data_IF_077430517064
#
_entry.id   IF_077430517064
#
_cell.length_a   1.000
_cell.length_b   1.000
_cell.length_c   1.000
_cell.angle_alpha   90.00
_cell.angle_beta   90.00
_cell.angle_gamma   90.00
#
_symmetry.space_group_name_H-M   'P 1'
#
loop_
_entity.id
_entity.type
_entity.pdbx_description
1 polymer ?
#
# COMPACT_ATOMS: atom_id res chain seq x y z
N UNK A 1 18.11 -22.38 -23.56
CA UNK A 1 17.35 -22.09 -21.89
C UNK A 1 16.44 -22.81 -21.99
N UNK A 2 15.31 -23.24 -22.74
CA UNK A 2 13.89 -24.24 -22.45
C UNK A 2 14.56 -25.87 -21.99
N UNK A 3 16.08 -26.47 -22.82
CA UNK A 3 16.24 -27.74 -22.56
C UNK A 3 16.85 -27.97 -21.12
N UNK A 4 17.75 -26.83 -20.41
CA UNK A 4 18.36 -26.41 -19.40
C UNK A 4 17.21 -26.46 -18.36
N UNK A 5 16.16 -25.47 -18.51
CA UNK A 5 14.55 -26.16 -17.54
C UNK A 5 14.39 -27.40 -17.34
N UNK A 6 14.22 -27.93 -18.40
CA UNK A 6 13.63 -29.47 -18.24
C UNK A 6 14.61 -30.36 -17.39
N UNK A 7 15.96 -30.09 -17.79
CA UNK A 7 16.92 -30.78 -16.95
C UNK A 7 17.19 -30.55 -15.58
N UNK A 8 16.67 -29.49 -15.16
CA UNK A 8 16.48 -29.07 -13.89
C UNK A 8 14.83 -29.28 -13.17
N UNK A 9 14.02 -30.39 -13.74
CA UNK A 9 12.86 -30.77 -13.50
C UNK A 9 11.59 -30.30 -13.84
N UNK A 10 11.46 -29.78 -14.99
CA UNK A 10 10.44 -28.72 -15.19
C UNK A 10 10.67 -28.36 -16.66
N UNK A 11 9.20 -29.35 -17.23
CA UNK A 11 9.09 -29.49 -18.58
C UNK A 11 8.28 -28.44 -19.16
N UNK A 12 7.24 -28.22 -18.49
CA UNK A 12 6.35 -26.99 -19.17
C UNK A 12 7.04 -25.72 -18.48
N UNK A 13 6.57 -24.35 -19.77
CA UNK A 13 7.05 -23.24 -19.21
C UNK A 13 6.31 -22.78 -17.86
N UNK A 14 6.92 -21.59 -17.08
CA UNK A 14 6.35 -20.74 -16.13
C UNK A 14 5.44 -19.78 -16.74
N UNK A 15 4.45 -19.70 -16.68
CA UNK A 15 4.03 -18.00 -16.23
C UNK A 15 4.44 -17.07 -15.24
N UNK A 16 5.20 -15.83 -16.12
CA UNK A 16 5.69 -14.74 -15.01
C UNK A 16 4.96 -13.47 -15.78
N UNK A 17 4.05 -13.22 -15.46
CA UNK A 17 3.46 -11.85 -16.07
C UNK A 17 4.21 -10.53 -15.85
N UNK A 18 4.69 -10.08 -14.23
CA UNK A 18 5.45 -9.04 -14.05
C UNK A 18 6.88 -9.54 -13.91
N UNK A 19 7.61 -8.14 -14.37
CA UNK A 19 8.87 -8.17 -14.80
C UNK A 19 9.88 -6.74 -14.35
N UNK A 20 10.75 -6.89 -13.20
CA UNK A 20 11.16 -5.47 -13.05
C UNK A 20 12.59 -5.21 -13.52
N UNK A 21 12.79 -3.92 -14.15
CA UNK A 21 13.84 -4.30 -14.88
C UNK A 21 14.79 -3.20 -14.15
N UNK A 22 15.75 -3.66 -13.07
CA UNK A 22 16.30 -3.37 -11.78
C UNK A 22 15.92 -3.19 -10.61
N UNK A 23 16.41 -2.81 -9.77
CA UNK A 23 16.26 -2.65 -8.19
C UNK A 23 16.79 -1.31 -7.98
N UNK A 24 15.78 0.09 -7.37
CA UNK A 24 16.82 1.15 -6.74
C UNK A 24 17.91 1.38 -7.44
N UNK A 25 17.76 1.84 -8.98
CA UNK A 25 19.07 1.95 -9.78
C UNK A 25 19.86 3.36 -9.13
N UNK A 26 19.04 4.01 -8.73
CA UNK A 26 19.44 5.85 -7.74
C UNK A 26 20.28 5.37 -6.75
N UNK A 27 20.19 3.87 -6.06
CA UNK A 27 20.71 3.87 -4.67
C UNK A 27 21.77 1.93 -5.11
N UNK A 28 21.40 1.25 -4.24
CA UNK A 28 22.08 0.24 -4.65
C UNK A 28 22.24 -0.67 -5.43
N UNK A 29 21.21 -0.36 -6.49
CA UNK A 29 21.01 -0.78 -8.20
C UNK A 29 22.30 0.10 -8.66
N UNK A 30 22.99 0.86 -8.58
CA UNK A 30 24.11 1.34 -9.23
C UNK A 30 24.75 2.86 -8.96
N UNK A 31 23.73 3.55 -8.18
CA UNK A 31 24.05 4.89 -8.25
C UNK A 31 23.99 6.02 -9.75
N UNK A 32 22.66 5.35 -10.29
CA UNK A 32 22.81 5.83 -11.52
C UNK A 32 22.06 7.57 -11.63
N UNK A 33 22.11 8.49 -12.55
CA UNK A 33 20.87 9.67 -12.88
C UNK A 33 20.22 8.64 -13.25
N UNK A 34 18.45 9.35 -13.44
CA UNK A 34 18.26 9.02 -13.85
C UNK A 34 17.82 8.33 -15.59
N UNK A 35 18.32 9.71 -16.22
CA UNK A 35 18.53 9.46 -18.06
C UNK A 35 19.96 8.47 -18.23
N UNK A 36 20.40 8.22 -17.18
CA UNK A 36 21.52 6.77 -17.89
C UNK A 36 20.55 6.02 -17.16
N UNK A 37 19.49 5.64 -16.40
CA UNK A 37 18.80 4.28 -16.40
C UNK A 37 17.76 4.48 -16.83
N UNK A 38 17.84 5.50 -17.47
CA UNK A 38 16.19 5.06 -18.57
C UNK A 38 16.85 4.52 -20.17
N UNK A 39 17.61 4.72 -20.35
CA UNK A 39 18.60 3.93 -21.71
C UNK A 39 18.71 2.88 -21.30
N UNK A 40 19.07 2.20 -20.41
CA UNK A 40 19.43 0.88 -19.79
C UNK A 40 18.17 0.29 -19.86
N UNK A 41 17.14 0.91 -19.10
CA UNK A 41 15.63 0.58 -19.04
C UNK A 41 14.94 -0.15 -20.50
N UNK A 42 15.53 0.84 -21.79
CA UNK A 42 14.79 0.43 -22.97
C UNK A 42 15.88 -0.82 -23.31
N UNK A 43 16.85 -0.60 -23.14
CA UNK A 43 17.83 -2.03 -23.81
C UNK A 43 17.52 -3.01 -22.78
N UNK A 44 17.39 -3.09 -21.57
CA UNK A 44 16.52 -4.56 -21.27
C UNK A 44 15.31 -4.59 -21.48
N UNK A 45 14.46 -4.20 -21.69
CA UNK A 45 12.97 -4.19 -22.00
C UNK A 45 12.99 -4.73 -23.16
N UNK A 46 13.99 -4.46 -24.12
CA UNK A 46 13.77 -4.54 -25.09
C UNK A 46 13.94 -6.47 -25.50
N UNK A 47 15.08 -6.60 -24.75
CA UNK A 47 15.76 -8.18 -25.19
C UNK A 47 14.77 -9.01 -23.88
N UNK A 48 13.90 -8.51 -22.99
CA UNK A 48 12.74 -9.52 -22.08
C UNK A 48 11.64 -9.56 -23.08
N UNK A 49 11.69 -10.52 -23.29
CA UNK A 49 10.67 -10.85 -24.88
C UNK A 49 9.61 -11.76 -23.94
N UNK A 50 8.31 -11.60 -25.00
CA UNK A 50 6.82 -12.38 -24.56
C UNK A 50 6.99 -13.85 -25.18
N UNK A 51 7.11 -15.53 -24.44
CA UNK A 51 7.74 -16.37 -25.18
C UNK A 51 6.17 -17.52 -24.79
N UNK A 52 5.61 -18.84 -25.61
CA UNK A 52 4.76 -19.56 -25.82
C UNK A 52 3.73 -18.95 -24.80
N UNK A 53 2.94 -17.75 -25.37
CA UNK A 53 1.89 -17.26 -25.01
C UNK A 53 1.70 -16.30 -23.73
N UNK A 54 2.95 -16.16 -22.74
CA UNK A 54 3.73 -15.47 -21.62
C UNK A 54 3.40 -14.30 -22.39
N UNK A 55 2.73 -12.85 -21.91
CA UNK A 55 3.32 -11.65 -21.93
C UNK A 55 3.88 -10.93 -21.21
N UNK A 56 4.73 -10.59 -20.80
CA UNK A 56 5.60 -10.06 -19.55
C UNK A 56 5.11 -8.51 -19.51
N UNK A 57 4.42 -8.07 -18.49
CA UNK A 57 4.70 -6.69 -18.03
C UNK A 57 5.79 -5.89 -17.12
N UNK A 58 6.17 -5.22 -17.85
CA UNK A 58 7.15 -5.46 -17.24
C UNK A 58 7.90 -3.40 -17.17
N UNK A 59 8.30 -3.64 -15.84
CA UNK A 59 7.86 -2.72 -14.65
C UNK A 59 9.55 -1.60 -14.77
N UNK A 60 9.71 -0.46 -15.20
CA UNK A 60 11.04 0.08 -14.84
C UNK A 60 10.68 0.74 -13.58
N UNK A 61 12.11 0.67 -13.23
CA UNK A 61 12.57 0.71 -11.34
C UNK A 61 12.82 2.26 -11.58
N UNK A 62 11.69 2.93 -10.56
CA UNK A 62 11.31 4.49 -10.93
C UNK A 62 12.15 5.28 -9.56
N UNK A 63 11.96 6.28 -9.20
CA UNK A 63 12.53 7.01 -7.94
C UNK A 63 12.29 6.17 -6.55
N UNK A 64 12.97 7.00 -5.38
CA UNK A 64 12.46 7.25 -4.51
C UNK A 64 11.57 8.25 -3.95
N UNK A 65 10.80 8.11 -3.40
CA UNK A 65 9.67 8.83 -2.38
C UNK A 65 9.23 9.55 -3.75
N UNK A 66 9.07 11.69 -3.29
CA UNK A 66 8.72 12.18 -4.09
C UNK A 66 9.96 12.79 -5.37
N UNK A 67 10.97 11.56 -5.70
CA UNK A 67 11.98 11.95 -6.84
C UNK A 67 10.79 12.08 -8.26
N UNK A 68 9.91 13.23 -8.52
CA UNK A 68 9.46 13.20 -9.37
C UNK A 68 9.96 13.59 -11.16
N UNK A 69 11.45 14.13 -10.59
CA UNK A 69 12.41 14.08 -11.87
C UNK A 69 12.41 12.68 -12.51
N UNK A 70 12.53 11.98 -11.65
CA UNK A 70 12.72 10.55 -12.17
C UNK A 70 11.50 9.39 -12.77
N UNK A 71 10.63 10.03 -12.27
CA UNK A 71 9.23 9.65 -12.85
C UNK A 71 9.08 10.46 -14.68
N UNK A 72 9.59 12.09 -14.84
CA UNK A 72 9.38 12.52 -16.01
C UNK A 72 10.21 11.97 -16.60
N UNK A 73 11.58 11.63 -16.49
CA UNK A 73 12.70 11.23 -17.20
C UNK A 73 11.97 9.55 -17.77
N UNK A 74 11.41 8.84 -17.05
CA UNK A 74 11.27 7.64 -17.72
C UNK A 74 9.37 7.78 -18.79
N UNK A 75 9.13 8.21 -18.19
CA UNK A 75 7.40 9.17 -19.14
C UNK A 75 8.16 9.54 -20.16
N UNK A 76 9.10 10.39 -20.35
CA UNK A 76 9.98 10.90 -21.73
C UNK A 76 10.75 9.58 -22.60
N UNK A 77 10.90 8.77 -21.77
CA UNK A 77 11.99 7.74 -22.58
C UNK A 77 10.86 6.76 -22.78
N UNK A 78 9.59 6.69 -22.86
CA UNK A 78 8.84 6.03 -23.68
C UNK A 78 8.50 6.74 -24.80
N UNK A 79 9.06 7.60 -25.58
CA UNK A 79 8.87 8.78 -26.60
C UNK A 79 7.35 9.06 -26.35
N UNK A 80 6.71 9.72 -25.44
CA UNK A 80 5.82 10.40 -24.79
C UNK A 80 6.22 11.77 -24.79
N UNK A 81 5.05 12.54 -25.39
CA UNK A 81 5.62 14.25 -25.36
C UNK A 81 4.34 14.77 -24.65
N UNK A 82 4.32 15.54 -23.84
CA UNK A 82 3.58 16.48 -22.68
C UNK A 82 2.63 16.94 -23.48
N UNK A 83 1.41 16.62 -23.15
CA UNK A 83 0.19 16.94 -23.82
C UNK A 83 -0.09 16.66 -25.08
N UNK A 84 0.62 15.92 -25.99
CA UNK A 84 0.08 15.19 -26.57
C UNK A 84 -0.76 13.61 -26.59
N UNK A 85 -0.69 13.16 -25.60
CA UNK A 85 -1.20 11.79 -24.96
C UNK A 85 -0.63 10.65 -25.72
N UNK A 86 -0.30 10.41 -27.53
CA UNK A 86 0.00 9.81 -28.04
C UNK A 86 1.01 9.13 -27.72
N UNK A 87 1.08 7.96 -27.29
CA UNK A 87 2.12 6.96 -27.77
C UNK A 87 2.86 6.80 -29.07
N UNK A 88 4.06 6.80 -29.53
CA UNK A 88 4.73 6.22 -30.71
C UNK A 88 3.93 5.68 -31.06
N UNK A 89 3.26 5.71 -32.76
CA UNK A 89 2.28 4.80 -33.09
C UNK A 89 3.21 3.56 -34.02
N UNK A 90 4.36 3.53 -34.18
CA UNK A 90 5.30 2.63 -34.42
C UNK A 90 6.28 1.74 -33.73
N UNK A 91 5.96 2.37 -32.36
CA UNK A 91 7.23 1.39 -31.30
C UNK A 91 6.23 0.46 -30.11
N UNK A 92 6.74 -0.52 -30.06
CA UNK A 92 6.25 -1.18 -28.48
C UNK A 92 7.22 -0.53 -27.62
N UNK A 93 6.15 -0.58 -26.14
CA UNK A 93 6.72 0.44 -25.46
C UNK A 93 7.84 -1.02 -24.38
N UNK A 94 9.18 -0.21 -24.44
CA UNK A 94 9.84 -1.31 -23.98
C UNK A 94 9.63 -1.23 -22.45
N UNK A 95 8.90 -0.76 -21.12
CA UNK A 95 7.71 -1.40 -20.35
C UNK A 95 6.59 -0.98 -20.31
N UNK A 96 6.22 -0.78 -19.64
CA UNK A 96 4.34 -0.94 -19.39
C UNK A 96 3.77 0.12 -17.93
N UNK A 97 4.89 0.07 -16.90
CA UNK A 97 4.66 0.23 -15.57
C UNK A 97 5.98 1.16 -15.06
N UNK A 98 5.79 2.31 -14.38
CA UNK A 98 6.92 2.75 -13.52
C UNK A 98 6.15 2.42 -12.00
N UNK A 99 8.42 1.89 -11.36
CA UNK A 99 7.54 1.73 -9.88
C UNK A 99 8.26 3.17 -9.19
N UNK A 100 7.78 3.10 -7.83
CA UNK A 100 8.39 3.91 -6.85
C UNK A 100 8.40 3.57 -5.63
N UNK A 101 9.40 3.97 -4.84
CA UNK A 101 9.33 3.27 -3.30
C UNK A 101 9.24 4.58 -2.11
N UNK A 102 8.55 3.88 -1.23
CA UNK A 102 8.28 5.22 -0.13
C UNK A 102 8.02 4.26 1.19
N UNK A 103 9.15 3.97 2.10
CA UNK A 103 8.96 3.65 3.62
C UNK A 103 8.57 4.98 4.22
N UNK A 104 7.69 4.34 5.61
CA UNK A 104 7.66 5.38 6.69
C UNK A 104 8.61 5.37 7.79
N UNK A 105 9.01 6.28 8.05
CA UNK A 105 10.24 6.46 9.00
C UNK A 105 10.51 7.53 9.83
N UNK A 106 9.83 7.30 11.34
CA UNK A 106 9.46 8.09 12.07
C UNK A 106 10.72 9.17 12.28
N UNK A 107 11.63 8.21 12.31
CA UNK A 107 13.09 8.97 13.21
C UNK A 107 14.16 9.46 12.13
N UNK A 108 15.13 9.56 12.68
CA UNK A 108 16.44 9.56 11.11
C UNK A 108 17.24 8.45 10.58
N UNK A 109 17.69 8.27 9.25
CA UNK A 109 17.70 6.88 8.86
C UNK A 109 18.81 6.21 9.62
N UNK A 110 19.96 6.97 10.52
CA UNK A 110 20.03 6.10 11.64
C UNK A 110 19.98 6.00 12.74
N UNK A 111 18.56 6.58 13.10
CA UNK A 111 17.86 5.92 14.11
C UNK A 111 16.42 6.74 13.63
N UNK A 112 15.84 5.03 13.70
CA UNK A 112 14.08 5.39 13.30
C UNK A 112 13.64 5.07 14.16
N UNK A 113 13.67 4.94 15.44
CA UNK A 113 12.99 4.42 16.23
C UNK A 113 12.95 3.00 16.72
N UNK A 114 12.20 2.84 17.72
CA UNK A 114 11.18 1.57 18.03
C UNK A 114 10.22 0.79 17.49
N UNK A 115 10.13 -0.38 17.52
CA UNK A 115 8.61 -0.78 16.69
C UNK A 115 8.02 -0.83 18.07
N UNK A 116 8.43 -1.01 19.05
CA UNK A 116 7.45 -1.55 20.46
C UNK A 116 7.73 -0.46 21.66
N UNK A 117 8.80 0.50 21.87
CA UNK A 117 8.77 1.58 22.64
C UNK A 117 8.85 2.81 22.15
N UNK A 118 7.98 3.35 22.18
CA UNK A 118 7.32 4.91 21.83
C UNK A 118 6.00 5.22 22.56
N UNK A 119 6.26 6.66 22.35
CA UNK A 119 5.02 8.00 22.96
C UNK A 119 4.24 7.98 22.12
N UNK A 120 3.34 9.11 22.13
CA UNK A 120 2.25 9.64 21.76
C UNK A 120 2.72 10.44 20.48
N UNK A 121 3.17 11.35 20.68
CA UNK A 121 4.24 12.31 19.69
C UNK A 121 4.60 11.12 18.94
N UNK A 122 5.33 10.18 19.03
CA UNK A 122 6.51 9.45 18.02
C UNK A 122 5.22 8.68 17.03
N UNK A 123 4.16 8.20 18.06
CA UNK A 123 2.96 7.51 17.40
C UNK A 123 1.99 8.65 15.90
N UNK A 124 2.14 9.43 16.42
CA UNK A 124 1.11 10.35 15.72
C UNK A 124 2.39 11.52 14.72
N UNK A 125 3.55 11.58 15.18
CA UNK A 125 4.44 11.80 14.18
C UNK A 125 4.62 10.24 12.41
N UNK A 126 4.33 9.45 13.07
CA UNK A 126 4.63 7.70 12.45
C UNK A 126 3.08 8.06 11.25
N UNK A 127 2.01 8.46 11.86
CA UNK A 127 0.67 8.74 11.29
C UNK A 127 1.00 9.61 10.36
N UNK A 128 1.33 10.67 10.32
CA UNK A 128 1.78 11.73 9.47
C UNK A 128 2.47 11.47 8.47
N UNK A 129 4.04 10.90 8.60
CA UNK A 129 5.16 10.40 8.20
C UNK A 129 4.15 9.54 6.64
N UNK A 130 3.13 8.52 7.26
CA UNK A 130 2.40 7.30 6.30
C UNK A 130 1.44 8.25 6.26
N UNK A 131 0.91 9.21 5.66
CA UNK A 131 -0.10 10.08 5.40
C UNK A 131 0.77 10.26 3.99
N UNK A 132 2.02 10.56 4.08
CA UNK A 132 2.39 11.60 3.12
C UNK A 132 2.50 10.50 1.69
N UNK A 133 2.41 9.11 1.76
CA UNK A 133 2.40 8.54 0.61
C UNK A 133 1.09 9.00 -0.51
N UNK A 134 -0.08 9.47 -0.13
CA UNK A 134 -1.49 10.08 -0.61
C UNK A 134 -0.47 11.47 -1.80
N UNK A 135 0.06 11.88 -0.90
CA UNK A 135 0.73 13.58 -2.01
C UNK A 135 1.74 13.02 -2.58
N UNK A 136 2.24 11.98 -1.99
CA UNK A 136 3.30 11.24 -3.17
C UNK A 136 2.47 10.27 -4.34
N UNK A 137 2.01 9.77 -4.25
CA UNK A 137 1.13 9.46 -5.42
C UNK A 137 0.27 10.32 -6.00
N UNK A 138 0.00 11.25 -6.00
CA UNK A 138 -0.95 11.92 -6.49
C UNK A 138 0.57 12.89 -7.11
N UNK A 139 1.60 13.37 -6.84
CA UNK A 139 2.83 13.83 -7.58
C UNK A 139 3.07 13.54 -8.96
N UNK A 140 3.38 11.55 -8.12
CA UNK A 140 3.52 10.66 -9.97
C UNK A 140 2.72 10.97 -10.69
N UNK A 141 1.40 10.32 -10.22
CA UNK A 141 0.38 10.06 -11.01
C UNK A 141 -0.02 11.93 -11.79
N UNK A 142 0.31 12.86 -11.36
CA UNK A 142 0.03 14.33 -12.31
C UNK A 142 1.16 14.13 -13.25
N UNK A 143 2.44 13.81 -12.75
CA UNK A 143 3.34 14.14 -14.19
C UNK A 143 2.47 12.62 -15.26
N UNK A 144 2.73 11.87 -14.80
CA UNK A 144 2.28 10.55 -15.48
C UNK A 144 1.02 11.23 -16.19
N UNK A 145 0.48 12.09 -16.03
CA UNK A 145 -0.81 12.39 -16.85
C UNK A 145 -0.62 13.31 -17.80
N UNK A 146 0.46 13.87 -17.90
CA UNK A 146 0.91 14.97 -18.54
C UNK A 146 1.16 14.17 -19.88
N UNK A 147 2.10 13.26 -20.01
CA UNK A 147 2.41 12.45 -20.86
C UNK A 147 1.45 11.24 -21.34
N UNK A 148 0.47 10.97 -20.37
CA UNK A 148 -0.28 9.80 -20.84
C UNK A 148 -1.63 10.06 -20.13
N UNK A 149 -2.66 10.87 -20.31
CA UNK A 149 -4.05 11.20 -19.81
C UNK A 149 -4.87 9.92 -19.65
N UNK A 150 -4.63 9.06 -20.57
CA UNK A 150 -5.41 7.59 -20.51
C UNK A 150 -4.91 6.64 -19.77
N UNK A 151 -4.08 6.83 -19.13
CA UNK A 151 -3.08 5.99 -17.91
C UNK A 151 -3.05 4.67 -18.42
N UNK A 152 -2.37 4.66 -19.31
CA UNK A 152 -2.18 3.21 -20.21
C UNK A 152 -0.64 2.98 -19.46
N UNK A 153 -0.21 3.62 -19.00
CA UNK A 153 1.32 3.24 -17.96
C UNK A 153 1.16 3.25 -16.34
N UNK A 154 0.70 2.00 -16.04
CA UNK A 154 0.84 1.34 -14.89
C UNK A 154 1.80 2.58 -13.87
N UNK A 155 1.10 3.03 -12.60
CA UNK A 155 2.38 3.16 -11.41
C UNK A 155 2.11 2.27 -10.33
N UNK A 156 3.51 1.74 -9.90
CA UNK A 156 3.56 0.92 -9.28
C UNK A 156 4.13 1.36 -7.70
N UNK A 157 3.71 0.32 -6.55
CA UNK A 157 4.87 1.33 -5.62
C UNK A 157 4.79 -0.14 -4.75
N UNK A 158 6.31 -0.52 -5.42
CA UNK A 158 6.48 -2.28 -5.19
C UNK A 158 7.79 -2.55 -3.72
N UNK A 159 7.90 -1.02 -3.02
CA UNK A 159 8.39 -1.05 -1.65
C UNK A 159 7.65 0.36 -1.12
N UNK A 160 7.03 -0.19 -0.01
CA UNK A 160 6.32 0.55 1.63
C UNK A 160 6.37 -0.22 2.57
N UNK A 161 5.33 0.48 3.39
CA UNK A 161 5.78 0.13 5.00
C UNK A 161 6.49 1.11 6.18
N UNK A 162 6.49 0.52 7.30
CA UNK A 162 7.44 0.67 8.61
C UNK A 162 8.71 0.53 8.20
N UNK A 163 9.27 1.38 8.84
CA UNK A 163 10.85 0.95 8.80
C UNK A 163 11.63 1.25 10.21
N UNK A 164 11.48 0.27 11.21
CA UNK A 164 12.30 0.90 12.53
C UNK A 164 13.76 0.73 12.53
N UNK A 165 14.38 0.68 13.84
CA UNK A 165 15.52 0.25 14.17
C UNK A 165 14.93 -1.17 14.65
N UNK A 166 16.26 -2.12 14.55
CA UNK A 166 15.77 -3.93 14.55
C UNK A 166 15.93 -4.00 15.76
N UNK A 167 15.28 -5.03 16.30
CA UNK A 167 14.65 -5.31 17.43
C UNK A 167 16.46 -5.67 18.61
N UNK A 168 16.21 -5.32 19.30
CA UNK A 168 17.46 -5.27 20.29
C UNK A 168 17.88 -6.83 20.11
N UNK A 169 19.48 -6.68 20.00
CA UNK A 169 20.08 -7.77 20.27
C UNK A 169 20.00 -9.12 19.16
N UNK A 170 19.33 -8.34 17.98
CA UNK A 170 19.32 -8.89 16.67
C UNK A 170 19.82 -8.43 15.73
N UNK A 171 20.11 -9.24 14.72
CA UNK A 171 21.84 -8.68 13.59
C UNK A 171 20.75 -7.27 12.71
N UNK A 172 21.73 -6.42 12.60
CA UNK A 172 21.39 -5.30 12.27
C UNK A 172 20.66 -5.42 10.02
N UNK A 173 22.11 -6.05 9.68
CA UNK A 173 21.14 -6.62 8.29
C UNK A 173 20.32 -7.33 7.87
N UNK A 174 19.51 -8.02 9.22
CA UNK A 174 18.07 -9.03 8.84
C UNK A 174 17.10 -8.00 8.71
N UNK A 175 17.14 -6.88 9.69
CA UNK A 175 15.79 -6.05 9.35
C UNK A 175 14.75 -6.66 10.08
N UNK A 176 14.78 -7.24 11.23
CA UNK A 176 13.69 -7.85 11.95
C UNK A 176 13.25 -6.54 12.82
N UNK A 177 11.97 -7.01 12.73
CA UNK A 177 11.33 -5.56 14.12
C UNK A 177 10.09 -6.31 13.94
N UNK A 178 9.51 -5.71 15.18
CA UNK A 178 8.06 -6.27 15.70
C UNK A 178 6.96 -5.49 14.95
N UNK A 179 5.66 -6.16 14.81
CA UNK A 179 4.78 -5.43 14.22
C UNK A 179 3.30 -5.18 15.17
N UNK A 180 3.21 -3.71 15.48
CA UNK A 180 2.27 -3.28 16.85
C UNK A 180 0.69 -3.19 15.68
N UNK A 181 0.10 -2.32 17.28
CA UNK A 181 -1.17 -1.81 16.40
C UNK A 181 -1.09 -0.56 15.29
N UNK A 182 -0.20 -0.09 15.75
CA UNK A 182 0.47 1.31 14.89
C UNK A 182 0.79 1.05 13.35
N UNK A 183 1.12 -0.48 13.29
CA UNK A 183 1.98 -0.70 12.02
C UNK A 183 0.50 -1.15 11.22
N UNK A 184 -0.71 -1.49 11.93
CA UNK A 184 -1.79 -1.86 11.44
C UNK A 184 -2.33 -0.42 10.80
N UNK A 185 -2.92 0.64 11.42
CA UNK A 185 -3.21 1.75 11.43
C UNK A 185 -1.92 2.31 9.84
N UNK A 186 -0.34 2.27 9.56
CA UNK A 186 -0.31 2.41 8.94
C UNK A 186 -0.34 2.15 7.41
N UNK A 187 -0.72 0.49 7.82
CA UNK A 187 -1.40 -0.46 6.32
C UNK A 187 -2.47 0.28 6.14
N UNK A 188 -3.71 0.54 7.07
CA UNK A 188 -5.16 0.98 6.82
C UNK A 188 -4.59 2.19 5.82
N UNK A 189 -3.95 3.32 6.62
CA UNK A 189 -4.08 4.12 5.62
C UNK A 189 -2.93 4.58 4.07
N UNK A 190 -2.20 3.67 4.19
CA UNK A 190 -1.76 3.13 2.68
C UNK A 190 -2.85 2.80 1.79
N UNK A 191 -3.38 1.41 2.24
CA UNK A 191 -4.59 1.15 1.37
C UNK A 191 -5.91 2.36 1.35
N UNK A 192 -6.07 3.14 2.52
CA UNK A 192 -6.97 4.11 1.87
C UNK A 192 -6.58 4.88 0.36
N UNK A 193 -5.24 5.41 0.55
CA UNK A 193 -4.28 6.25 -0.57
C UNK A 193 -4.69 5.23 -1.49
N UNK A 194 -4.44 4.18 -1.63
CA UNK A 194 -4.21 3.08 -2.73
C UNK A 194 -5.71 3.17 -3.37
N UNK A 195 -6.61 3.10 -2.78
CA UNK A 195 -7.92 2.76 -3.02
C UNK A 195 -8.40 4.04 -3.94
N UNK A 196 -8.01 5.51 -3.65
CA UNK A 196 -8.35 6.84 -4.06
C UNK A 196 -7.26 7.32 -5.17
N UNK A 197 -5.91 6.35 -5.56
CA UNK A 197 -5.35 6.39 -6.28
C UNK A 197 -5.80 5.07 -7.63
N UNK A 198 -6.93 4.34 -7.70
CA UNK A 198 -6.66 3.00 -7.93
C UNK A 198 -6.87 3.03 -9.38
N UNK A 199 -7.18 4.18 -9.93
CA UNK A 199 -7.35 4.62 -11.09
C UNK A 199 -6.12 4.64 -12.03
N UNK A 200 -4.75 5.03 -11.08
CA UNK A 200 -3.41 4.76 -11.53
C UNK A 200 -2.33 3.66 -10.85
N UNK A 201 -2.31 3.69 -9.54
CA UNK A 201 -1.64 2.70 -9.23
C UNK A 201 -2.26 1.63 -9.11
N UNK A 202 -1.73 0.78 -10.01
CA UNK A 202 -1.89 -0.78 -10.63
C UNK A 202 -1.16 -2.16 -9.91
N UNK A 203 -0.37 -1.73 -9.05
CA UNK A 203 0.33 -2.60 -7.94
C UNK A 203 0.72 -2.08 -6.61
N UNK A 204 0.71 -2.54 -5.62
CA UNK A 204 2.05 -2.05 -4.54
C UNK A 204 2.39 -3.57 -3.89
N UNK A 205 3.21 -3.06 -2.86
CA UNK A 205 4.00 -4.30 -2.93
C UNK A 205 4.80 -3.99 -0.72
N UNK A 206 4.00 -4.69 -0.04
CA UNK A 206 4.76 -4.15 1.06
C UNK A 206 6.13 -4.72 1.73
N UNK A 207 7.49 -4.01 2.04
CA UNK A 207 8.16 -4.96 2.56
C UNK A 207 8.19 -4.95 3.99
N UNK A 208 8.23 -6.47 4.46
CA UNK A 208 8.38 -8.02 3.63
C UNK A 208 7.54 -8.35 4.02
N UNK A 209 7.48 -9.86 3.72
CA UNK A 209 6.66 -10.98 3.67
C UNK A 209 6.68 -11.25 5.28
N UNK A 210 8.20 -11.83 5.30
CA UNK A 210 8.14 -12.44 6.38
C UNK A 210 9.14 -12.18 7.62
N UNK A 211 9.28 -12.50 8.28
CA UNK A 211 10.64 -11.44 9.59
C UNK A 211 11.31 -10.65 9.39
N UNK A 212 10.90 -9.70 8.10
CA UNK A 212 11.70 -8.73 7.61
C UNK A 212 10.75 -7.05 7.32
N UNK A 213 11.25 -6.24 7.87
CA UNK A 213 10.21 -4.87 7.94
C UNK A 213 9.05 -4.90 8.21
N UNK A 214 8.12 -4.25 7.75
CA UNK A 214 6.41 -4.28 8.21
C UNK A 214 5.98 -5.69 8.28
N UNK A 215 6.18 -6.76 8.18
CA UNK A 215 6.20 -8.62 7.87
C UNK A 215 5.03 -8.90 8.30
N UNK A 216 4.37 -9.83 7.51
CA UNK A 216 2.60 -10.24 7.06
C UNK A 216 2.79 -11.27 8.30
N UNK A 217 4.08 -11.79 8.36
CA UNK A 217 4.45 -13.50 9.57
C UNK A 217 5.54 -13.04 10.26
N UNK A 218 5.46 -13.67 11.28
CA UNK A 218 6.85 -13.63 12.10
C UNK A 218 7.20 -15.39 12.52
N UNK A 219 8.16 -15.47 12.15
CA UNK A 219 8.47 -17.04 12.61
C UNK A 219 9.77 -17.24 13.24
N UNK A 220 9.82 -18.17 14.58
CA UNK A 220 10.78 -18.40 15.38
C UNK A 220 10.52 -20.14 14.88
N UNK A 221 12.06 -20.86 15.11
CA UNK A 221 11.73 -22.24 14.56
C UNK A 221 10.03 -22.42 14.37
N UNK A 222 9.76 -23.49 15.20
CA UNK A 222 7.92 -23.86 14.69
C UNK A 222 6.77 -22.78 14.91
N UNK A 223 7.19 -21.89 15.50
CA UNK A 223 6.44 -20.61 16.14
C UNK A 223 5.93 -19.82 14.63
N UNK A 224 4.34 -19.72 14.17
CA UNK A 224 4.02 -18.78 13.46
C UNK A 224 2.83 -17.58 14.10
N UNK A 225 3.55 -16.35 14.14
CA UNK A 225 3.04 -15.35 14.78
C UNK A 225 1.91 -14.54 13.49
N UNK A 226 1.01 -14.23 13.68
CA UNK A 226 0.31 -13.49 12.47
C UNK A 226 0.45 -12.07 12.68
N UNK A 227 0.64 -11.32 12.02
CA UNK A 227 0.91 -9.45 12.67
C UNK A 227 -0.36 -8.76 12.93
N UNK A 228 -0.66 -7.47 13.08
CA UNK A 228 -1.34 -7.11 13.07
C UNK A 228 -1.81 -6.28 11.83
N UNK A 229 -0.74 -6.15 10.94
CA UNK A 229 -0.83 -5.84 9.60
C UNK A 229 -1.47 -6.94 8.49
N UNK A 230 -1.03 -8.02 9.23
CA UNK A 230 -1.81 -9.29 8.39
C UNK A 230 -3.32 -9.25 8.92
N UNK A 231 -3.78 -8.50 9.15
CA UNK A 231 -4.85 -8.61 9.74
C UNK A 231 -5.50 -7.78 9.24
N UNK A 232 -4.94 -6.22 8.61
CA UNK A 232 -4.98 -5.60 7.71
C UNK A 232 -5.53 -6.01 6.56
N UNK A 233 -4.51 -6.85 5.93
CA UNK A 233 -4.71 -7.30 4.43
C UNK A 233 -5.81 -8.46 4.52
N UNK A 234 -5.92 -9.20 5.64
CA UNK A 234 -7.00 -9.79 5.27
C UNK A 234 -8.54 -9.44 5.59
N UNK A 235 -8.16 -8.36 6.50
CA UNK A 235 -9.70 -7.19 6.39
C UNK A 235 -10.00 -6.31 5.01
N UNK A 236 -9.19 -5.76 4.17
CA UNK A 236 -8.97 -6.12 3.03
C UNK A 236 -9.44 -6.28 2.20
N UNK A 237 -8.93 -7.54 2.19
CA UNK A 237 -9.08 -8.81 1.21
C UNK A 237 -10.11 -8.29 0.04
N UNK A 238 -11.65 -7.74 0.31
CA UNK A 238 -12.87 -7.98 -0.35
C UNK A 238 -12.79 -6.68 -1.07
N UNK A 239 -11.71 -5.71 -1.26
CA UNK A 239 -11.25 -4.50 -2.06
C UNK A 239 -10.82 -5.06 -3.34
N UNK A 240 -9.80 -6.17 -3.15
CA UNK A 240 -9.33 -6.82 -4.29
C UNK A 240 -10.30 -7.05 -5.59
N UNK A 241 -9.95 -6.55 -6.83
CA UNK A 241 -10.79 -6.50 -8.14
C UNK A 241 -12.13 -6.22 -8.10
N UNK A 242 -11.70 -5.16 -6.70
CA UNK A 242 -13.65 -4.52 -6.49
C UNK A 242 -13.31 -3.09 -7.27
N UNK A 243 -14.93 -3.15 -7.59
CA UNK A 243 -15.14 -1.72 -8.20
C UNK A 243 -15.32 -0.14 -6.98
N UNK A 244 -14.44 0.38 -7.43
CA UNK A 244 -14.12 1.65 -6.19
C UNK A 244 -15.57 2.57 -6.27
N UNK A 245 -15.96 3.13 -4.85
CA UNK A 245 -17.06 3.54 -4.62
C UNK A 245 -16.49 5.30 -4.34
N UNK A 246 -17.20 6.24 -4.97
CA UNK A 246 -17.26 7.35 -4.53
C UNK A 246 -17.32 7.73 -2.86
N UNK A 247 -16.26 7.95 -1.78
CA UNK A 247 -16.45 8.41 -0.74
C UNK A 247 -16.47 9.74 -0.54
N UNK A 248 -17.40 10.54 -0.05
CA UNK A 248 -17.50 12.11 0.41
C UNK A 248 -17.63 12.77 1.50
N UNK A 249 -16.36 13.11 1.80
CA UNK A 249 -16.92 13.74 3.35
C UNK A 249 -17.84 15.49 3.13
N UNK A 250 -18.76 15.34 3.84
CA UNK A 250 -19.33 16.97 3.65
C UNK A 250 -18.68 18.11 4.18
N UNK A 251 -17.87 18.03 5.47
CA UNK A 251 -16.90 18.35 5.77
C UNK A 251 -15.75 17.94 6.15
N UNK A 252 -14.76 18.71 6.39
CA UNK A 252 -13.34 18.03 6.84
C UNK A 252 -13.41 17.16 7.52
N UNK A 253 -12.46 15.73 7.60
CA UNK A 253 -11.92 15.06 8.85
C UNK A 253 -11.79 15.97 9.96
N UNK A 254 -11.30 15.05 10.90
CA UNK A 254 -10.96 15.97 12.46
C UNK A 254 -10.02 16.05 11.72
N UNK A 255 -8.98 16.55 12.16
CA UNK A 255 -7.35 16.82 12.79
C UNK A 255 -6.44 17.17 13.54
N UNK A 256 -5.51 16.63 13.90
CA UNK A 256 -4.51 16.57 15.02
C UNK A 256 -2.94 17.34 14.07
N UNK A 257 -2.77 18.95 14.68
CA UNK A 257 -1.75 19.17 14.51
C UNK A 257 -0.09 18.54 14.85
N UNK A 258 0.27 17.99 13.99
CA UNK A 258 1.43 16.73 14.56
C UNK A 258 2.95 17.88 14.10
N UNK A 259 3.29 18.00 14.94
CA UNK A 259 4.68 19.22 14.89
C UNK A 259 4.10 20.10 14.09
N UNK A 260 4.85 19.89 12.28
CA UNK A 260 5.05 21.41 11.27
C UNK A 260 3.90 21.05 10.58
N UNK A 261 3.06 19.76 10.53
CA UNK A 261 1.82 19.44 10.16
C UNK A 261 0.35 19.00 10.51
N UNK A 262 -0.71 19.02 9.57
CA UNK A 262 -1.89 18.65 9.83
C UNK A 262 -2.08 17.32 9.36
N UNK A 263 -2.32 16.57 10.35
CA UNK A 263 -2.68 15.15 10.20
C UNK A 263 -4.12 14.65 10.40
N UNK A 264 -5.60 14.50 9.26
CA UNK A 264 -6.17 13.86 8.94
C UNK A 264 -6.36 12.51 9.72
N UNK A 265 -6.95 12.87 10.90
CA UNK A 265 -7.21 11.32 11.89
C UNK A 265 -8.66 10.26 11.93
N UNK A 266 -9.28 10.85 10.74
CA UNK A 266 -10.21 9.96 9.81
C UNK A 266 -10.12 9.40 8.55
N UNK A 267 -10.30 8.60 8.07
CA UNK A 267 -10.15 7.96 6.71
C UNK A 267 -11.31 6.67 6.38
N UNK A 268 -11.93 7.03 5.31
CA UNK A 268 -12.69 6.30 4.87
C UNK A 268 -12.54 5.47 3.30
N UNK A 269 -12.52 5.00 2.82
CA UNK A 269 -12.78 4.17 1.57
C UNK A 269 -14.27 3.00 1.29
N UNK A 270 -14.51 2.93 0.24
CA UNK A 270 -15.20 2.18 -0.50
C UNK A 270 -15.59 1.37 -1.32
N UNK A 271 -15.63 0.26 -2.08
CA UNK A 271 -15.88 -0.67 -3.01
C UNK A 271 -17.37 -1.87 -3.20
N UNK A 272 -17.45 -2.07 -4.28
CA UNK A 272 -18.17 -3.12 -4.43
C UNK A 272 -17.72 -4.14 -5.05
N UNK A 273 -18.24 -5.38 -4.96
CA UNK A 273 -18.18 -6.61 -5.77
C UNK A 273 -18.73 -7.84 -4.81
N UNK A 274 -18.76 -8.76 -6.48
CA UNK A 274 -19.76 -9.86 -6.30
C UNK A 274 -21.14 -9.75 -5.56
N UNK A 275 -22.00 -8.28 -5.38
CA UNK A 275 -22.99 -8.30 -4.71
C UNK A 275 -22.86 -7.62 -3.65
N UNK A 276 -21.68 -7.42 -2.81
CA UNK A 276 -21.58 -6.42 -1.70
C UNK A 276 -21.13 -5.03 -1.70
N UNK A 277 -20.94 -4.26 -0.92
CA UNK A 277 -20.14 -2.89 -0.49
C UNK A 277 -19.51 -3.59 0.54
N UNK A 278 -18.32 -2.96 0.26
CA UNK A 278 -17.26 -3.48 1.64
C UNK A 278 -16.78 -1.90 1.84
N UNK A 279 -17.10 -1.20 3.10
CA UNK A 279 -16.45 -0.20 3.67
C UNK A 279 -15.53 -0.55 4.07
N UNK A 280 -14.07 0.77 4.46
CA UNK A 280 -12.90 0.75 5.27
C UNK A 280 -13.19 2.27 5.69
N UNK A 281 -12.88 1.84 7.47
CA UNK A 281 -13.14 2.88 8.30
C UNK A 281 -11.78 3.14 9.00
N UNK A 282 -10.78 4.12 9.17
CA UNK A 282 -9.88 4.18 10.01
C UNK A 282 -9.65 5.35 11.23
N UNK A 283 -9.87 4.97 12.24
CA UNK A 283 -9.72 6.05 13.10
C UNK A 283 -8.13 6.11 13.47
N UNK A 284 -7.43 7.13 13.37
CA UNK A 284 -6.37 7.20 14.07
C UNK A 284 -6.10 8.06 15.44
N UNK A 285 -6.94 8.54 15.98
CA UNK A 285 -6.98 9.45 17.30
C UNK A 285 -7.10 8.53 18.44
N UNK A 286 -5.72 8.30 18.91
CA UNK A 286 -5.05 7.38 19.97
C UNK A 286 -6.11 7.20 21.34
N UNK A 287 -6.96 8.06 21.91
CA UNK A 287 -7.43 8.46 22.51
C UNK A 287 -9.79 8.89 22.77
N UNK A 288 -9.90 9.21 21.45
CA UNK A 288 -10.87 9.67 20.95
C UNK A 288 -11.59 8.54 20.42
N UNK A 289 -13.01 8.08 20.18
CA UNK A 289 -14.22 7.28 19.50
C UNK A 289 -14.24 8.24 18.35
N UNK A 290 -14.96 7.93 17.53
CA UNK A 290 -15.67 8.40 16.49
C UNK A 290 -17.45 8.34 16.12
N UNK A 291 -18.04 8.50 16.23
CA UNK A 291 -19.65 8.52 15.43
C UNK A 291 -19.77 8.83 14.28
N UNK A 292 -19.90 7.66 13.31
CA UNK A 292 -19.54 7.96 11.45
C UNK A 292 -20.70 7.56 11.16
N UNK A 293 -21.28 8.24 10.58
CA UNK A 293 -22.87 8.19 9.73
C UNK A 293 -22.53 8.54 8.47
N UNK A 294 -22.90 7.57 7.53
CA UNK A 294 -22.66 7.54 5.91
C UNK A 294 -24.08 6.97 5.30
N UNK A 295 -24.28 8.35 4.34
CA UNK A 295 -25.35 7.90 3.60
C UNK A 295 -24.93 7.56 2.15
N UNK A 296 -25.98 6.30 2.55
CA UNK A 296 -25.87 5.32 1.43
C UNK A 296 -26.16 5.59 0.06
N UNK A 297 -25.95 6.02 -0.77
CA UNK A 297 -26.61 6.42 -2.34
C UNK A 297 -26.83 5.16 -3.28
N UNK A 298 -27.56 5.27 -4.23
CA UNK A 298 -27.44 4.49 -5.40
C UNK A 298 -28.38 3.12 -5.40
N UNK A 299 -28.19 2.66 -4.17
CA UNK A 299 -28.94 1.02 -4.34
C UNK A 299 -29.27 0.79 -2.52
N UNK A 300 -30.25 0.02 -2.55
CA UNK A 300 -30.76 -0.58 -1.14
C UNK A 300 -29.40 -1.66 -0.87
N UNK A 301 -29.64 -1.97 0.73
CA UNK A 301 -28.12 -2.79 1.06
C UNK A 301 -29.27 -3.07 2.20
N UNK A 302 -28.46 -4.63 2.81
CA UNK A 302 -29.26 -5.54 3.71
C UNK A 302 -28.49 -5.22 4.98
N UNK A 303 -28.83 -6.15 5.85
CA UNK A 303 -27.71 -5.76 7.42
C UNK A 303 -26.55 -5.91 7.40
N UNK A 304 -25.87 -4.80 7.95
CA UNK A 304 -24.38 -4.73 8.08
C UNK A 304 -23.39 -6.16 9.04
N UNK A 305 -22.75 -6.56 8.82
CA UNK A 305 -21.91 -7.18 9.48
C UNK A 305 -20.10 -6.49 9.08
N UNK A 306 -19.84 -5.79 10.43
CA UNK A 306 -18.65 -5.03 10.95
C UNK A 306 -17.28 -5.72 11.70
N UNK A 307 -16.30 -5.94 11.62
CA UNK A 307 -15.13 -6.32 12.45
C UNK A 307 -14.13 -5.22 12.49
N UNK A 308 -13.40 -5.11 13.70
CA UNK A 308 -12.64 -3.95 13.97
C UNK A 308 -11.38 -4.53 14.42
N UNK A 309 -10.37 -4.24 14.06
CA UNK A 309 -8.64 -4.32 14.71
C UNK A 309 -8.60 -2.79 15.57
N UNK A 310 -8.26 -3.59 16.79
CA UNK A 310 -8.26 -2.15 17.90
C UNK A 310 -7.26 -3.18 19.28
N UNK A 311 -6.82 -2.50 20.45
CA UNK A 311 -5.96 -2.83 21.19
C UNK A 311 -5.63 -2.11 22.37
N UNK A 312 -5.66 -2.66 23.59
CA UNK A 312 -5.80 -1.45 24.87
C UNK A 312 -4.45 -0.58 24.78
N UNK A 313 -3.67 -1.10 23.66
CA UNK A 313 -2.76 -0.23 23.78
C UNK A 313 -2.03 0.57 22.35
N UNK A 314 -1.49 1.18 22.02
CA UNK A 314 -0.82 2.02 20.48
C UNK A 314 0.13 0.56 20.02
N UNK A 315 1.24 0.02 21.45
CA UNK A 315 2.23 -0.66 21.04
C UNK A 315 1.82 -2.19 21.20
N UNK A 316 0.81 -2.46 21.60
CA UNK A 316 0.09 -3.80 21.39
C UNK A 316 0.75 -4.58 20.16
N UNK A 317 0.73 -5.79 20.09
CA UNK A 317 1.52 -6.88 19.39
C UNK A 317 1.50 -8.55 19.60
N UNK A 318 1.16 -9.53 18.49
CA UNK A 318 1.07 -10.37 18.51
C UNK A 318 2.63 -11.14 18.84
N UNK A 319 2.40 -12.16 19.81
CA UNK A 319 4.20 -13.07 19.80
C UNK A 319 3.90 -14.32 19.98
N UNK A 320 5.06 -15.10 19.81
CA UNK A 320 4.80 -16.83 19.85
C UNK A 320 3.90 -17.33 21.46
N UNK A 321 4.10 -16.23 22.53
CA UNK A 321 2.92 -16.75 23.46
C UNK A 321 1.56 -16.49 23.85
N UNK A 322 1.52 -14.88 23.04
CA UNK A 322 0.42 -14.45 22.88
C UNK A 322 0.06 -13.92 21.35
N UNK A 323 -0.06 -15.41 20.42
CA UNK A 323 -0.09 -14.58 19.05
C UNK A 323 -1.68 -13.94 18.49
N UNK A 324 -2.43 -13.73 19.26
CA UNK A 324 -4.07 -13.43 19.34
C UNK A 324 -4.14 -11.74 20.11
N UNK A 325 -2.98 -11.47 20.82
CA UNK A 325 -3.16 -9.94 21.29
C UNK A 325 -3.63 -9.24 20.64
N UNK A 326 -3.35 -8.74 19.28
CA UNK A 326 -4.40 -7.85 18.36
C UNK A 326 -4.74 -8.80 17.40
N UNK A 327 -6.02 -8.98 16.79
CA UNK A 327 -6.97 -9.68 16.31
C UNK A 327 -8.24 -8.82 16.15
N UNK A 328 -8.73 -9.32 14.91
CA UNK A 328 -10.13 -8.72 14.39
C UNK A 328 -11.18 -9.18 15.30
N UNK A 329 -12.13 -8.50 15.84
CA UNK A 329 -13.20 -8.65 16.58
C UNK A 329 -14.33 -8.23 15.72
N UNK A 330 -15.98 -9.17 15.84
CA UNK A 330 -16.90 -8.56 15.48
C UNK A 330 -17.05 -7.05 16.48
N UNK A 331 -17.96 -6.03 15.33
CA UNK A 331 -18.20 -4.94 16.02
C UNK A 331 -19.65 -4.42 15.73
N UNK A 332 -20.56 -5.12 16.78
CA UNK A 332 -22.23 -4.98 16.71
C UNK A 332 -22.57 -3.62 17.00
N UNK A 333 -21.96 -2.60 17.00
CA UNK A 333 -22.23 -1.30 16.84
C UNK A 333 -22.71 -0.74 15.24
N UNK A 334 -22.37 -1.36 14.21
CA UNK A 334 -23.01 -0.93 12.82
C UNK A 334 -24.32 -1.02 12.61
N UNK A 335 -25.05 0.10 12.35
CA UNK A 335 -26.60 -0.18 11.80
C UNK A 335 -27.24 0.22 11.19
N UNK A 336 -28.17 0.36 10.20
CA UNK A 336 -28.55 0.77 9.35
C UNK A 336 -29.61 1.37 9.22
N UNK A 337 -30.03 2.72 9.16
CA UNK A 337 -31.67 3.43 9.85
C UNK A 337 -31.82 4.06 8.62
N UNK A 338 -32.60 3.37 7.35
CA UNK A 338 -33.15 3.92 6.17
C UNK A 338 -32.03 3.76 5.07
N UNK A 339 -31.01 5.32 4.97
CA UNK A 339 -30.37 5.13 4.17
C UNK A 339 -28.63 5.36 4.49
N UNK A 340 -29.09 5.67 5.80
CA UNK A 340 -28.00 6.22 6.93
C UNK A 340 -27.48 4.75 7.53
N UNK A 341 -25.76 4.64 7.24
CA UNK A 341 -25.40 3.60 7.95
C UNK A 341 -24.45 4.09 9.56
N UNK A 342 -24.76 3.77 10.30
CA UNK A 342 -24.32 4.10 11.80
C UNK A 342 -23.13 3.73 12.49
N UNK A 343 -22.13 3.74 12.72
CA UNK A 343 -20.83 2.90 13.02
C UNK A 343 -19.87 4.17 14.16
N UNK A 344 -20.12 3.26 15.10
CA UNK A 344 -19.21 4.05 16.46
C UNK A 344 -17.98 3.34 16.00
N UNK A 345 -16.64 3.96 16.24
CA UNK A 345 -15.44 3.72 15.96
C UNK A 345 -14.34 3.86 17.22
N UNK A 346 -13.97 2.70 18.05
CA UNK A 346 -12.87 2.72 18.98
C UNK A 346 -12.15 3.77 18.76
N UNK A 347 -11.19 4.53 19.98
CA UNK A 347 -9.69 4.90 19.36
C UNK A 347 -9.15 3.68 18.56
N UNK A 348 -7.99 4.31 17.51
CA UNK A 348 -7.06 3.77 16.95
C UNK A 348 -7.29 2.46 16.58
N UNK A 349 -8.53 2.84 15.21
CA UNK A 349 -8.75 1.47 14.98
C UNK A 349 -9.34 1.44 13.84
N UNK A 350 -9.11 0.26 13.04
CA UNK A 350 -9.69 0.06 11.40
C UNK A 350 -10.43 -0.67 11.85
N UNK A 351 -12.06 -0.44 11.15
CA UNK A 351 -13.18 -1.06 11.04
C UNK A 351 -13.50 -1.18 9.65
N UNK A 352 -13.81 -2.32 9.11
CA UNK A 352 -14.65 -2.85 8.00
C UNK A 352 -15.73 -3.32 8.13
N UNK A 353 -16.90 -2.46 7.06
CA UNK A 353 -18.04 -2.77 7.19
C UNK A 353 -18.69 -3.64 5.60
N UNK A 354 -19.13 -4.62 5.76
CA UNK A 354 -19.36 -5.23 4.84
C UNK A 354 -21.41 -5.38 4.85
N UNK A 355 -21.76 -5.14 3.27
CA UNK A 355 -22.95 -4.83 3.37
C UNK A 355 -23.85 -5.30 2.13
N UNK A 356 -24.43 -6.31 1.92
CA UNK A 356 -25.26 -6.96 0.93
C UNK A 356 -26.13 -5.91 0.38
N UNK A 357 -25.96 -6.22 -1.29
CA UNK A 357 -26.83 -5.44 -2.23
C UNK A 357 -27.99 -6.03 -2.17
N UNK A 358 -29.04 -5.32 -2.41
CA UNK A 358 -30.38 -5.88 -2.09
C UNK A 358 -31.35 -5.44 -3.40
#
# INVERSE_FOLDING_TARGET
MAALRRVNGRDEPWRVRFWGLGNEPWGCGGGMRAEAYADLARVFGTYSRDHSGNRLYRIAAGGSSDNYHWTEVLMKALGRTAGSGAAPADRTPTFQAISFHHYTVPGSWEHKGSATEFDLEEYYWTMAQAAEVDQILAGHARIMDAYDPDKTVGLVLDEWGTWFDVEPGTHPGFLFQQNTLRDALVASLHFDAFHRHADRLVMANIAQTINVLQAMLLTDGEALVRTPSYHVFAMNSGHQDAESLAVRLPRPAPVRRVAHTDLSTFSATASRKDGHVLISLTNLDAEGGLDVELDLRGARVGAPTAAVLTADALNAHNTPQDPHAVRPEPLDEARIEGSLLRVQLPPHAFVTVKLPLV
#
